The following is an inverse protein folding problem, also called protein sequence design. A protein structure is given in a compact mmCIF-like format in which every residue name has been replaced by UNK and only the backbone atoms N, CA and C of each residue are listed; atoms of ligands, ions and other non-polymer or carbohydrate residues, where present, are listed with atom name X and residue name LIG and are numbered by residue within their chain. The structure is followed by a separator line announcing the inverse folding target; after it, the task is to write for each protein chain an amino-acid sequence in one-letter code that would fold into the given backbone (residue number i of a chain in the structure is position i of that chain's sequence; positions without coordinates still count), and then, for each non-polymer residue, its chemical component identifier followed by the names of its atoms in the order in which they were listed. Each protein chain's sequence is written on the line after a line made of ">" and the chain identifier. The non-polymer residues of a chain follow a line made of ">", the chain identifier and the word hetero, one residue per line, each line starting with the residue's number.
data_IF_626706798729
#
_entry.id   IF_626706798729
#
_cell.length_a   1.000
_cell.length_b   1.000
_cell.length_c   1.000
_cell.angle_alpha   90.00
_cell.angle_beta   90.00
_cell.angle_gamma   90.00
#
_symmetry.space_group_name_H-M   'P 1'
#
loop_
_entity.id
_entity.type
_entity.pdbx_description
1 polymer ?
#
# COMPACT_ATOMS: atom_id res chain seq x y z
N UNK A 1 -4.07 -35.21 -42.26
CA UNK A 1 -3.04 -35.42 -41.19
C UNK A 1 -3.45 -34.67 -39.86
N UNK A 2 -3.81 -35.22 -38.85
CA UNK A 2 -4.33 -34.44 -37.38
C UNK A 2 -3.10 -34.17 -37.00
N UNK A 3 -2.90 -33.23 -35.93
CA UNK A 3 -1.81 -32.40 -35.09
C UNK A 3 -1.95 -33.44 -33.86
N UNK A 4 -1.05 -33.90 -33.43
CA UNK A 4 -0.64 -34.74 -31.65
C UNK A 4 -0.71 -33.96 -30.68
N UNK A 5 0.04 -32.39 -31.51
CA UNK A 5 -0.24 -31.06 -29.90
C UNK A 5 -1.42 -30.35 -30.38
N UNK A 6 -1.65 -30.04 -28.89
CA UNK A 6 -3.12 -29.04 -29.05
C UNK A 6 -2.62 -27.53 -29.17
N UNK A 7 -3.40 -26.76 -29.75
CA UNK A 7 -3.18 -25.29 -29.36
C UNK A 7 -2.71 -24.66 -28.35
N UNK A 8 -1.81 -24.14 -27.92
CA UNK A 8 -1.25 -23.46 -27.06
C UNK A 8 -2.45 -22.63 -26.61
N UNK A 9 -2.75 -22.19 -25.29
CA UNK A 9 -3.43 -21.63 -24.31
C UNK A 9 -5.00 -22.08 -24.67
N UNK A 10 -4.96 -23.54 -25.20
CA UNK A 10 -6.87 -24.08 -25.04
C UNK A 10 -7.17 -24.58 -23.63
N UNK A 11 -7.69 -24.77 -22.85
CA UNK A 11 -7.91 -25.20 -21.96
C UNK A 11 -8.41 -27.18 -22.41
N UNK A 12 -7.29 -27.34 -22.12
CA UNK A 12 -7.01 -29.38 -22.76
C UNK A 12 -7.87 -30.18 -21.21
N UNK A 13 -8.17 -29.69 -20.17
CA UNK A 13 -9.29 -30.26 -19.22
C UNK A 13 -10.58 -29.68 -19.16
N UNK A 14 -11.47 -30.39 -20.60
CA UNK A 14 -12.70 -29.89 -20.27
C UNK A 14 -13.75 -31.22 -19.26
N UNK A 15 -13.74 -30.18 -18.31
CA UNK A 15 -15.14 -31.04 -17.18
C UNK A 15 -16.42 -30.76 -17.89
N UNK A 16 -16.97 -31.98 -18.07
CA UNK A 16 -18.75 -31.93 -18.01
C UNK A 16 -19.60 -32.33 -17.12
N UNK A 17 -20.62 -32.29 -17.42
CA UNK A 17 -21.78 -32.48 -16.34
C UNK A 17 -21.52 -31.86 -15.31
N UNK A 18 -21.75 -32.57 -14.10
CA UNK A 18 -21.95 -32.13 -12.52
C UNK A 18 -20.62 -31.35 -12.37
N UNK A 19 -19.15 -31.45 -12.99
CA UNK A 19 -18.03 -31.04 -12.81
C UNK A 19 -17.70 -29.88 -13.28
N UNK A 20 -18.81 -29.57 -14.79
CA UNK A 20 -18.94 -28.41 -16.04
C UNK A 20 -18.71 -27.58 -15.26
N UNK A 21 -17.66 -25.87 -15.65
CA UNK A 21 -17.62 -24.90 -14.85
C UNK A 21 -19.27 -24.08 -14.66
N UNK A 22 -20.10 -24.11 -15.96
CA UNK A 22 -21.31 -23.91 -15.88
C UNK A 22 -22.80 -25.01 -15.21
N UNK A 23 -21.85 -25.55 -14.62
CA UNK A 23 -23.17 -26.56 -14.40
C UNK A 23 -24.07 -26.24 -13.11
N UNK A 24 -25.46 -26.39 -13.39
CA UNK A 24 -26.66 -26.05 -12.19
C UNK A 24 -25.93 -26.58 -10.54
N UNK A 25 -25.73 -27.31 -10.42
CA UNK A 25 -24.60 -28.35 -9.45
C UNK A 25 -23.71 -27.73 -8.69
N UNK A 26 -23.31 -26.66 -9.25
CA UNK A 26 -22.01 -26.56 -9.06
C UNK A 26 -21.71 -25.48 -7.83
N UNK A 27 -22.67 -24.55 -7.26
CA UNK A 27 -23.04 -24.44 -6.20
C UNK A 27 -22.65 -24.71 -4.95
N UNK A 28 -23.04 -25.71 -4.82
CA UNK A 28 -23.70 -27.37 -3.75
C UNK A 28 -21.99 -27.97 -3.86
N UNK A 29 -21.58 -27.58 -4.84
CA UNK A 29 -20.08 -28.88 -4.76
C UNK A 29 -19.13 -28.30 -4.24
N UNK A 30 -19.07 -26.87 -4.99
CA UNK A 30 -17.72 -26.03 -4.42
C UNK A 30 -17.71 -26.14 -3.26
N UNK A 31 -16.51 -26.00 -2.29
CA UNK A 31 -16.72 -25.31 -0.78
C UNK A 31 -16.54 -23.62 -0.66
N UNK A 32 -16.03 -23.33 -1.45
CA UNK A 32 -15.98 -22.24 -1.61
C UNK A 32 -17.87 -21.07 -2.00
N UNK A 33 -18.45 -21.64 -2.39
CA UNK A 33 -20.49 -21.40 -2.75
C UNK A 33 -19.61 -20.43 -3.84
N UNK A 34 -18.32 -20.64 -4.70
CA UNK A 34 -18.24 -19.31 -5.53
C UNK A 34 -18.93 -19.31 -6.97
N UNK A 35 -20.27 -18.03 -7.39
CA UNK A 35 -20.94 -18.35 -7.78
C UNK A 35 -22.55 -17.88 -7.21
N UNK A 36 -22.48 -17.75 -5.84
CA UNK A 36 -24.16 -17.52 -5.11
C UNK A 36 -23.70 -15.85 -4.84
N UNK A 37 -24.76 -15.22 -5.43
CA UNK A 37 -24.54 -13.91 -5.53
C UNK A 37 -24.31 -13.85 -3.40
N UNK A 38 -23.16 -12.82 -3.27
CA UNK A 38 -23.16 -13.00 -1.69
C UNK A 38 -24.30 -11.74 -1.47
N UNK A 39 -25.29 -12.32 -0.12
CA UNK A 39 -26.34 -11.27 0.36
C UNK A 39 -25.77 -9.98 0.92
N UNK A 40 -26.27 -8.88 0.78
CA UNK A 40 -26.00 -7.66 1.10
C UNK A 40 -25.73 -7.69 2.73
N UNK A 41 -24.12 -8.30 2.98
CA UNK A 41 -23.34 -7.94 4.17
C UNK A 41 -23.41 -6.83 4.57
N UNK A 42 -24.04 -6.45 6.01
CA UNK A 42 -24.22 -5.47 7.14
C UNK A 42 -22.96 -4.50 7.05
N UNK A 43 -22.24 -3.55 7.28
CA UNK A 43 -21.22 -2.64 7.04
C UNK A 43 -20.64 -3.36 8.46
N UNK A 44 -21.12 -3.53 9.06
CA UNK A 44 -20.73 -3.56 10.59
C UNK A 44 -20.30 -4.86 11.35
N UNK A 45 -20.21 -5.75 10.45
CA UNK A 45 -19.75 -7.17 10.86
C UNK A 45 -17.89 -7.20 10.81
N UNK A 46 -17.51 -7.39 12.12
CA UNK A 46 -16.55 -7.36 12.42
C UNK A 46 -15.44 -8.66 12.00
N UNK A 47 -13.94 -8.35 11.30
CA UNK A 47 -13.19 -9.08 10.28
C UNK A 47 -12.85 -10.19 10.91
N UNK A 48 -12.46 -10.13 12.49
CA UNK A 48 -12.98 -11.26 13.11
C UNK A 48 -13.97 -12.88 13.49
N UNK A 49 -15.28 -12.22 12.92
CA UNK A 49 -16.24 -12.88 12.91
C UNK A 49 -16.42 -13.61 11.78
N UNK A 50 -16.06 -13.07 10.65
CA UNK A 50 -15.79 -13.67 9.11
C UNK A 50 -15.08 -15.16 9.01
N UNK A 51 -15.60 -15.98 8.34
CA UNK A 51 -15.44 -17.19 7.97
C UNK A 51 -14.46 -17.07 6.96
N UNK A 52 -13.07 -18.21 6.98
CA UNK A 52 -11.81 -17.67 5.99
C UNK A 52 -11.99 -17.41 5.06
N UNK A 53 -13.56 -17.87 3.69
CA UNK A 53 -13.23 -18.00 3.10
C UNK A 53 -14.26 -16.85 2.82
N UNK A 54 -15.03 -15.94 3.46
CA UNK A 54 -15.74 -14.63 3.53
C UNK A 54 -14.40 -13.75 3.78
N UNK A 55 -13.34 -13.65 4.35
CA UNK A 55 -12.32 -12.88 4.57
C UNK A 55 -11.63 -13.01 3.21
N UNK A 56 -11.63 -14.16 2.73
CA UNK A 56 -10.77 -14.10 1.29
C UNK A 56 -11.76 -13.59 0.28
N UNK A 57 -13.12 -13.69 0.63
CA UNK A 57 -13.40 -12.86 -0.97
C UNK A 57 -14.29 -10.97 -0.59
N UNK A 58 -13.62 -10.92 0.77
CA UNK A 58 -13.56 -9.12 1.11
C UNK A 58 -12.69 -8.56 1.04
N UNK A 59 -11.51 -9.41 0.88
CA UNK A 59 -10.22 -9.05 0.42
C UNK A 59 -10.42 -7.43 0.00
N UNK A 60 -9.57 -6.54 0.17
CA UNK A 60 -9.33 -5.30 -0.28
C UNK A 60 -8.32 -5.31 -1.63
N UNK A 61 -8.35 -4.93 -2.53
CA UNK A 61 -6.93 -4.87 -3.54
C UNK A 61 -5.51 -4.22 -2.47
N UNK A 62 -5.65 -3.54 -1.45
CA UNK A 62 -4.61 -3.41 -0.91
C UNK A 62 -4.12 -4.28 -0.19
N UNK A 63 -5.13 -5.14 0.85
CA UNK A 63 -4.58 -6.51 1.10
C UNK A 63 -4.49 -7.23 0.63
N UNK A 64 -4.53 -7.72 -0.68
CA UNK A 64 -3.87 -8.65 -1.68
C UNK A 64 -2.52 -7.85 -1.86
N UNK A 65 -2.23 -6.87 -1.89
CA UNK A 65 -0.63 -6.31 -2.08
C UNK A 65 0.01 -6.41 -0.93
N UNK A 66 -0.34 -6.40 0.36
CA UNK A 66 0.55 -6.96 1.56
C UNK A 66 0.51 -8.55 1.38
N UNK A 67 -0.63 -9.41 1.39
CA UNK A 67 -0.28 -10.83 1.04
C UNK A 67 0.34 -11.32 0.23
N UNK A 68 0.58 -10.99 -0.92
CA UNK A 68 1.33 -11.17 -2.09
C UNK A 68 2.84 -11.08 -1.98
N UNK A 69 2.66 -9.48 -2.46
CA UNK A 69 4.03 -8.52 -2.25
C UNK A 69 4.59 -7.79 -0.97
N UNK A 70 4.14 -8.37 0.15
CA UNK A 70 4.53 -7.46 1.65
C UNK A 70 4.76 -6.32 1.47
N UNK A 71 3.59 -5.60 0.10
CA UNK A 71 3.37 -3.90 0.50
C UNK A 71 2.23 -3.85 1.01
N UNK A 72 2.73 -3.19 2.33
CA UNK A 72 1.65 -2.36 3.36
C UNK A 72 0.94 -0.78 2.63
N UNK A 73 -0.04 -0.66 2.43
CA UNK A 73 -0.45 0.76 2.17
C UNK A 73 -1.83 1.32 2.36
N UNK A 74 -2.47 0.14 3.55
CA UNK A 74 -3.48 0.24 4.64
C UNK A 74 -3.17 1.80 5.33
N UNK A 75 -1.86 1.74 5.54
CA UNK A 75 -1.34 3.08 6.86
C UNK A 75 -0.79 3.94 5.90
N UNK A 76 -0.49 4.67 6.86
CA UNK A 76 0.63 6.11 6.16
C UNK A 76 1.81 5.91 7.12
N UNK A 77 2.85 5.81 6.09
CA UNK A 77 3.87 6.13 7.20
C UNK A 77 4.26 7.12 7.25
N UNK A 78 3.75 8.02 7.66
CA UNK A 78 4.05 9.30 7.97
C UNK A 78 2.83 10.12 9.11
N UNK A 79 1.90 9.18 9.58
CA UNK A 79 0.99 9.81 10.23
C UNK A 79 0.42 8.72 10.83
N UNK A 80 0.40 7.70 10.43
CA UNK A 80 -0.27 5.97 10.87
C UNK A 80 -1.73 5.98 10.77
N UNK A 81 -1.89 6.87 9.89
CA UNK A 81 -3.47 6.78 9.81
C UNK A 81 -4.13 5.98 8.39
N UNK A 82 -5.19 6.09 8.53
CA UNK A 82 -5.93 4.67 7.09
C UNK A 82 -5.69 5.26 5.70
N UNK A 83 -5.91 4.57 5.14
CA UNK A 83 -5.37 5.27 3.45
C UNK A 83 -6.47 4.82 3.26
N UNK A 84 -6.99 5.49 2.05
CA UNK A 84 -8.05 4.98 1.01
C UNK A 84 -7.54 5.10 -0.32
N UNK A 85 -7.77 4.00 -1.27
CA UNK A 85 -7.42 4.70 -2.73
C UNK A 85 -8.57 5.07 -3.43
N UNK A 86 -8.09 6.04 -3.96
CA UNK A 86 -9.27 7.36 -4.16
C UNK A 86 -9.20 7.44 -6.03
N UNK A 87 -8.09 6.63 -7.18
CA UNK A 87 -8.16 6.73 -8.22
C UNK A 87 -7.09 5.68 -8.34
N UNK A 88 -7.06 4.91 -9.68
CA UNK A 88 -6.17 4.32 -10.71
C UNK A 88 -5.72 5.01 -11.93
N UNK A 89 -4.55 5.21 -11.56
CA UNK A 89 -3.88 6.36 -12.48
C UNK A 89 -2.82 5.25 -13.58
N UNK A 90 -3.41 5.33 -15.10
CA UNK A 90 -2.65 4.37 -15.81
C UNK A 90 -1.59 4.66 -17.12
N UNK A 91 -2.28 6.32 -17.42
CA UNK A 91 -2.28 6.42 -18.69
C UNK A 91 -0.79 7.98 -18.41
N UNK A 92 0.47 7.19 -19.00
CA UNK A 92 1.82 7.69 -18.57
C UNK A 92 2.01 9.51 -18.62
N UNK A 93 1.06 9.83 -19.52
CA UNK A 93 1.51 11.07 -19.41
C UNK A 93 0.75 11.98 -18.57
N UNK A 94 0.06 11.38 -17.74
CA UNK A 94 -0.77 11.75 -16.41
C UNK A 94 0.29 11.94 -15.22
N UNK A 95 0.34 10.59 -15.48
CA UNK A 95 1.70 10.34 -13.97
C UNK A 95 3.12 10.90 -14.09
N UNK A 96 3.10 11.25 -15.25
CA UNK A 96 4.56 12.17 -15.71
C UNK A 96 4.31 13.66 -15.82
N UNK A 97 3.01 14.13 -15.83
CA UNK A 97 2.60 15.51 -15.09
C UNK A 97 2.27 15.65 -13.72
N UNK A 98 1.85 14.61 -13.45
CA UNK A 98 1.96 14.79 -11.78
C UNK A 98 3.02 14.82 -10.97
N UNK A 99 4.10 13.62 -11.20
CA UNK A 99 5.06 13.43 -10.90
C UNK A 99 6.61 14.93 -11.55
N UNK A 100 5.80 15.66 -12.43
CA UNK A 100 6.89 16.76 -12.02
C UNK A 100 6.12 17.95 -11.43
N UNK A 101 4.73 18.22 -11.47
CA UNK A 101 4.41 19.43 -9.84
C UNK A 101 4.91 18.83 -8.81
N UNK A 102 4.77 17.53 -8.48
CA UNK A 102 4.97 17.08 -6.95
C UNK A 102 6.76 17.32 -7.29
N UNK A 103 7.32 17.24 -7.84
CA UNK A 103 8.93 17.58 -7.67
C UNK A 103 8.99 19.17 -7.29
N UNK A 104 8.34 19.89 -8.34
CA UNK A 104 8.54 20.76 -8.09
C UNK A 104 8.03 22.00 -6.79
N UNK A 105 6.93 21.34 -6.65
CA UNK A 105 6.35 21.58 -4.81
C UNK A 105 7.42 21.49 -4.04
N UNK A 106 7.89 19.80 -3.76
CA UNK A 106 9.28 19.81 -2.60
C UNK A 106 10.08 20.77 -2.90
N UNK A 107 10.85 21.47 -4.05
CA UNK A 107 11.46 21.83 -4.08
C UNK A 107 11.28 23.33 -3.51
N UNK A 108 9.88 23.66 -4.01
CA UNK A 108 9.68 25.19 -3.23
C UNK A 108 9.64 24.64 -1.84
N UNK A 109 8.97 23.82 -1.52
CA UNK A 109 8.98 23.97 0.30
C UNK A 109 10.33 23.49 1.02
N UNK A 110 11.17 23.00 0.17
CA UNK A 110 12.51 23.12 1.05
C UNK A 110 13.60 24.44 0.88
N UNK A 111 12.63 25.34 -0.29
CA UNK A 111 13.81 26.65 -0.83
C UNK A 111 13.34 27.88 0.68
N UNK A 112 11.76 27.34 0.70
CA UNK A 112 11.36 28.19 1.63
C UNK A 112 11.60 27.69 3.11
N UNK A 113 11.90 26.48 3.72
CA UNK A 113 12.83 26.01 4.86
C UNK A 113 14.26 26.77 4.97
N UNK A 114 14.72 26.84 3.76
CA UNK A 114 16.07 27.21 4.01
C UNK A 114 16.08 29.11 4.02
N UNK A 115 15.22 29.41 4.14
CA UNK A 115 14.72 31.14 4.11
C UNK A 115 14.45 31.19 5.24
N UNK A 116 13.84 30.61 6.42
CA UNK A 116 13.14 30.57 7.70
C UNK A 116 14.61 30.25 8.84
N UNK A 117 15.20 29.82 8.78
CA UNK A 117 16.29 29.11 9.55
C UNK A 117 17.22 30.69 9.49
N UNK A 118 17.69 31.51 11.09
CA UNK A 118 18.38 32.23 10.75
C UNK A 118 19.94 32.23 10.50
N UNK A 119 20.65 32.82 9.97
CA UNK A 119 21.65 32.50 9.83
C UNK A 119 22.20 32.10 10.77
N UNK A 120 23.07 31.03 10.99
CA UNK A 120 24.47 30.60 12.20
C UNK A 120 24.57 32.01 12.77
N UNK A 121 24.56 32.65 13.82
CA UNK A 121 25.43 32.91 14.40
C UNK A 121 26.37 32.87 14.75
N UNK A 122 27.73 33.14 14.59
CA UNK A 122 28.91 32.63 14.88
C UNK A 122 28.88 33.08 16.71
N UNK A 123 29.66 31.99 17.35
CA UNK A 123 29.50 31.96 18.42
C UNK A 123 30.34 33.36 19.06
N UNK A 124 29.68 33.99 19.87
CA UNK A 124 30.38 35.55 20.67
C UNK A 124 31.72 35.00 20.60
N UNK A 125 32.65 35.88 20.19
CA UNK A 125 33.82 35.86 20.65
C UNK A 125 34.24 36.41 21.91
N UNK A 126 34.28 35.45 22.95
CA UNK A 126 34.32 35.98 23.97
C UNK A 126 35.95 36.06 24.37
N UNK A 127 36.84 37.17 24.63
CA UNK A 127 38.15 37.30 25.09
C UNK A 127 38.31 36.91 26.83
N UNK A 128 38.96 35.63 26.71
CA UNK A 128 39.96 35.34 28.29
C UNK A 128 38.30 34.41 29.25
N UNK A 129 37.94 33.94 28.73
CA UNK A 129 36.40 32.89 29.81
C UNK A 129 37.24 31.73 30.17
N UNK A 130 38.50 31.26 29.40
CA UNK A 130 39.73 30.52 30.35
C UNK A 130 40.98 30.77 31.03
N UNK A 131 40.94 32.00 31.49
CA UNK A 131 42.22 32.24 32.10
C UNK A 131 42.76 30.62 33.41
N UNK A 132 43.37 29.67 32.88
CA UNK A 132 43.89 28.51 33.76
C UNK A 132 44.25 29.02 35.53
N UNK A 133 44.50 30.19 35.82
CA UNK A 133 45.42 30.50 36.94
C UNK A 133 44.45 30.44 38.17
N UNK A 134 43.33 30.70 38.14
CA UNK A 134 41.85 31.07 39.34
C UNK A 134 41.40 29.22 39.67
N UNK A 135 42.50 28.51 40.00
CA UNK A 135 42.21 27.12 40.41
C UNK A 135 43.24 27.09 42.08
N UNK A 136 42.75 27.92 43.09
CA UNK A 136 43.24 27.73 44.20
C UNK A 136 42.35 28.83 45.34
N UNK A 137 41.70 27.84 46.38
CA UNK A 137 41.62 28.37 47.64
C UNK A 137 39.62 28.07 47.80
N UNK A 138 39.27 26.80 47.74
CA UNK A 138 38.05 26.26 49.02
C UNK A 138 39.15 25.46 49.90
N UNK A 139 38.95 25.33 51.09
CA UNK A 139 39.16 25.09 52.07
C UNK A 139 37.86 24.95 53.07
#
# INVERSE_FOLDING_TARGET
>A
MAALVPKLRVNLTRFHGVFAPNSKHRVQIIPAKRGKKPDPEPFDTDWHDKSLAERHRAMTWMQCLKRVFNIDIEVCEHCGGQVKVIASIEDPKVIEQILKHLKQKAAKTDAAKQHELPRERAPPLVPNLFDPSQSRLFY
#
